data_IF_976716423291
#
_entry.id   IF_976716423291
#
_cell.length_a   1.000
_cell.length_b   1.000
_cell.length_c   1.000
_cell.angle_alpha   90.00
_cell.angle_beta   90.00
_cell.angle_gamma   90.00
#
_symmetry.space_group_name_H-M   'P 1'
#
loop_
_entity.id
_entity.type
_entity.pdbx_description
1 polymer ?
#
# COMPACT_ATOMS: atom_id res chain seq x y z
N UNK A 1 15.21 15.76 11.62
CA UNK A 1 14.57 16.90 10.32
C UNK A 1 13.95 16.24 9.73
N UNK A 2 14.07 14.98 8.85
CA UNK A 2 13.48 13.83 7.61
C UNK A 2 11.93 13.60 8.73
N UNK A 3 12.06 13.21 10.01
CA UNK A 3 10.93 12.49 11.01
C UNK A 3 10.22 13.83 10.86
N UNK A 4 10.73 15.07 10.90
CA UNK A 4 9.91 16.06 11.21
C UNK A 4 9.07 16.67 9.68
N UNK A 5 9.71 16.81 8.50
CA UNK A 5 9.35 16.85 7.43
C UNK A 5 7.92 15.70 6.95
N UNK A 6 8.11 14.61 7.30
CA UNK A 6 7.39 13.75 7.44
C UNK A 6 6.09 14.22 8.21
N UNK A 7 6.16 14.45 9.20
CA UNK A 7 4.69 14.96 10.02
C UNK A 7 4.41 16.45 9.23
N UNK A 8 4.75 17.60 8.85
CA UNK A 8 4.44 18.32 7.50
C UNK A 8 3.74 17.33 6.85
N UNK A 9 3.99 16.51 5.97
CA UNK A 9 3.90 16.15 5.02
C UNK A 9 2.22 15.66 5.25
N UNK A 10 2.42 15.06 6.32
CA UNK A 10 1.03 14.31 7.22
C UNK A 10 -0.08 15.53 7.49
N UNK A 11 0.50 16.37 8.06
CA UNK A 11 -0.65 17.76 7.89
C UNK A 11 -0.97 18.27 6.91
N UNK A 12 -0.77 18.50 5.53
CA UNK A 12 -0.71 18.80 4.71
C UNK A 12 -0.62 20.60 4.64
N UNK A 13 0.50 20.85 5.09
CA UNK A 13 1.24 21.88 5.34
C UNK A 13 2.83 21.87 4.41
N UNK A 14 3.01 21.61 3.03
CA UNK A 14 3.63 21.25 1.83
C UNK A 14 4.97 22.46 1.75
N UNK A 15 4.46 23.42 2.48
CA UNK A 15 5.08 25.13 2.64
C UNK A 15 6.44 25.02 3.64
N UNK A 16 5.90 24.41 4.46
CA UNK A 16 6.79 24.41 5.84
C UNK A 16 7.59 23.20 5.81
N UNK A 17 6.77 21.93 5.27
CA UNK A 17 7.63 20.91 5.43
C UNK A 17 8.85 21.29 3.79
N UNK A 18 8.72 21.88 3.06
CA UNK A 18 9.86 22.62 2.10
C UNK A 18 10.81 23.26 2.91
N UNK A 19 10.49 23.84 3.30
CA UNK A 19 12.00 24.48 4.46
C UNK A 19 12.37 23.87 5.53
N UNK A 20 11.90 22.77 6.19
CA UNK A 20 12.75 21.86 6.85
C UNK A 20 13.09 21.13 6.24
N UNK A 21 13.01 20.63 4.61
CA UNK A 21 13.63 19.62 3.77
C UNK A 21 14.60 20.19 3.24
N UNK A 22 14.62 21.98 3.00
CA UNK A 22 15.55 22.70 2.50
C UNK A 22 17.07 22.89 3.32
N UNK A 23 16.30 23.19 4.54
CA UNK A 23 17.62 23.17 5.95
C UNK A 23 18.14 21.78 6.01
N UNK A 24 17.94 20.72 5.99
CA UNK A 24 18.21 19.31 5.73
C UNK A 24 18.96 18.86 4.64
N UNK A 25 18.73 19.89 3.74
CA UNK A 25 19.83 19.78 2.34
C UNK A 25 21.05 20.55 2.58
N UNK A 26 20.88 21.68 3.31
CA UNK A 26 22.14 22.40 3.34
C UNK A 26 22.68 21.92 4.70
N UNK A 27 22.18 20.73 5.78
CA UNK A 27 23.34 19.81 6.16
C UNK A 27 23.41 18.95 5.98
N UNK A 28 23.39 18.17 4.71
CA UNK A 28 24.14 17.10 4.37
C UNK A 28 24.83 17.56 3.11
N UNK A 29 25.22 18.35 2.35
CA UNK A 29 25.52 19.80 1.52
C UNK A 29 27.11 18.81 1.76
N UNK A 30 27.65 19.28 3.15
CA UNK A 30 28.79 19.64 3.84
C UNK A 30 29.71 18.02 4.33
N UNK A 31 29.11 16.78 3.36
CA UNK A 31 29.22 15.47 4.00
C UNK A 31 29.17 14.52 2.91
N UNK A 32 31.08 14.14 2.27
CA UNK A 32 30.68 13.36 1.04
C UNK A 32 30.54 11.89 1.38
N UNK A 33 29.75 11.13 0.45
CA UNK A 33 29.19 10.28 0.19
C UNK A 33 27.45 9.92 1.54
N UNK A 34 27.06 10.94 1.33
CA UNK A 34 25.70 10.28 1.25
C UNK A 34 24.75 10.76 0.11
N UNK A 35 25.05 10.11 -0.71
CA UNK A 35 24.37 10.23 -2.25
C UNK A 35 22.98 9.91 -2.29
N UNK A 36 22.82 8.52 -1.76
CA UNK A 36 20.90 8.06 -1.59
C UNK A 36 20.25 8.90 -0.44
N UNK A 37 21.01 9.27 0.65
CA UNK A 37 19.84 10.27 1.77
C UNK A 37 19.62 11.57 0.87
N UNK A 38 20.80 12.24 0.06
CA UNK A 38 20.60 13.62 -0.52
C UNK A 38 19.67 13.30 -1.49
N UNK A 39 19.38 12.20 -2.24
CA UNK A 39 18.23 11.51 -3.48
C UNK A 39 16.97 11.42 -2.18
N UNK A 40 17.25 11.44 -1.16
CA UNK A 40 15.51 10.83 -0.35
C UNK A 40 15.36 12.21 0.16
N UNK A 41 15.93 13.36 -0.13
CA UNK A 41 15.64 14.26 0.70
C UNK A 41 14.74 15.14 -0.65
N UNK A 42 15.77 15.07 -1.83
CA UNK A 42 15.32 15.83 -2.72
C UNK A 42 13.79 15.07 -3.32
N UNK A 43 13.82 13.77 -3.33
CA UNK A 43 12.51 13.10 -3.45
C UNK A 43 11.45 13.84 -3.16
N UNK A 44 11.33 14.13 -1.38
CA UNK A 44 10.28 14.57 -1.07
C UNK A 44 10.06 15.84 -1.03
N UNK A 45 11.15 16.54 -1.58
CA UNK A 45 11.17 18.01 -1.94
C UNK A 45 9.77 18.18 -3.34
N UNK A 46 10.96 17.29 -4.04
CA UNK A 46 9.94 16.98 -5.49
C UNK A 46 8.35 16.86 -4.90
N UNK A 47 8.28 15.65 -4.21
CA UNK A 47 6.71 15.63 -3.71
C UNK A 47 5.61 16.98 -3.16
N UNK A 48 6.26 17.45 -2.95
CA UNK A 48 5.92 19.23 -1.76
C UNK A 48 5.58 20.00 -2.66
N UNK A 49 6.81 20.35 -3.95
CA UNK A 49 6.54 21.12 -4.73
C UNK A 49 5.40 20.78 -5.92
N UNK A 50 5.35 19.45 -5.52
CA UNK A 50 3.83 18.79 -6.57
C UNK A 50 2.60 19.16 -5.98
N UNK A 51 2.85 19.15 -4.94
CA UNK A 51 1.21 19.16 -4.07
C UNK A 51 1.11 20.92 -4.15
N UNK A 52 1.87 21.87 -4.01
CA UNK A 52 1.76 22.94 -4.04
C UNK A 52 2.01 23.85 -5.54
N UNK A 53 1.65 22.69 -6.55
CA UNK A 53 1.44 23.47 -8.15
C UNK A 53 2.85 23.86 -8.22
N UNK A 54 3.68 23.99 -7.83
CA UNK A 54 5.23 23.94 -8.86
C UNK A 54 6.20 22.55 -9.20
N UNK A 55 5.53 22.28 -10.44
CA UNK A 55 5.64 21.34 -11.21
C UNK A 55 6.81 21.19 -12.03
N UNK A 56 7.61 22.77 -12.20
CA UNK A 56 9.03 22.61 -12.71
C UNK A 56 10.05 22.44 -11.91
N UNK A 57 9.75 22.89 -10.75
CA UNK A 57 10.58 22.66 -9.48
C UNK A 57 10.17 20.92 -9.08
N UNK A 58 9.06 20.53 -8.99
CA UNK A 58 9.01 19.29 -8.64
C UNK A 58 10.13 18.32 -9.74
N UNK A 59 10.08 18.26 -10.69
CA UNK A 59 10.39 17.77 -12.14
C UNK A 59 12.08 18.35 -11.38
N UNK A 60 12.57 18.86 -11.51
CA UNK A 60 13.60 19.38 -11.28
C UNK A 60 14.23 18.88 -9.96
N UNK A 61 13.72 18.74 -8.91
CA UNK A 61 13.92 17.93 -7.85
C UNK A 61 14.27 16.32 -7.91
N UNK A 62 13.04 15.88 -8.71
CA UNK A 62 12.98 14.28 -9.25
C UNK A 62 13.94 13.86 -9.84
N UNK A 63 14.42 14.48 -11.20
CA UNK A 63 16.00 14.60 -11.78
C UNK A 63 16.96 14.40 -10.71
N UNK A 64 16.87 15.75 -10.33
CA UNK A 64 18.00 15.52 -9.55
C UNK A 64 17.94 14.28 -8.64
N UNK A 65 17.25 13.72 -7.95
CA UNK A 65 17.08 12.30 -7.38
C UNK A 65 17.41 10.88 -7.86
N UNK A 66 16.46 11.46 -9.07
CA UNK A 66 16.71 10.00 -10.15
C UNK A 66 18.19 10.18 -10.45
N UNK A 67 18.88 10.93 -10.44
CA UNK A 67 20.36 10.92 -11.19
C UNK A 67 21.55 10.44 -10.21
N UNK A 68 20.89 10.77 -8.99
CA UNK A 68 21.54 9.97 -7.32
C UNK A 68 21.50 8.81 -7.24
N UNK A 69 20.18 8.30 -7.60
CA UNK A 69 19.82 6.72 -7.15
C UNK A 69 20.73 5.87 -8.84
N UNK A 70 20.80 6.44 -10.00
CA UNK A 70 21.18 5.99 -10.80
C UNK A 70 22.61 5.99 -10.97
N UNK A 71 23.30 6.81 -10.06
CA UNK A 71 24.63 7.05 -9.87
C UNK A 71 25.46 5.94 -8.94
N UNK A 72 24.30 6.17 -7.72
CA UNK A 72 24.68 5.16 -6.32
C UNK A 72 24.51 3.55 -6.43
N UNK A 73 24.06 3.29 -7.74
CA UNK A 73 23.84 1.85 -8.09
C UNK A 73 22.54 1.00 -7.60
N UNK A 74 21.94 1.95 -6.94
CA UNK A 74 20.17 1.73 -6.17
C UNK A 74 19.14 2.00 -7.61
N UNK A 75 19.58 1.28 -8.45
CA UNK A 75 18.64 1.28 -9.57
C UNK A 75 17.38 0.50 -9.78
N UNK A 76 17.31 -0.68 -8.35
CA UNK A 76 16.18 -1.74 -8.25
C UNK A 76 16.06 -1.30 -6.86
N UNK A 77 15.46 -0.50 -6.37
CA UNK A 77 14.94 -0.40 -5.54
C UNK A 77 13.50 0.02 -5.55
N UNK A 78 12.21 -0.18 -4.46
CA UNK A 78 10.83 0.06 -4.74
C UNK A 78 11.17 1.81 -4.85
N UNK A 79 11.84 2.28 -3.83
CA UNK A 79 11.71 3.77 -3.64
C UNK A 79 12.40 4.45 -5.17
N UNK A 80 13.41 3.81 -5.30
CA UNK A 80 13.95 4.25 -7.01
C UNK A 80 12.33 4.36 -8.01
N UNK A 81 11.21 3.39 -8.76
CA UNK A 81 10.39 2.96 -9.04
C UNK A 81 9.74 4.18 -8.72
N UNK A 82 9.28 4.51 -7.10
CA UNK A 82 8.36 5.13 -6.72
C UNK A 82 8.63 6.55 -7.55
N UNK A 83 9.73 6.88 -7.05
CA UNK A 83 10.70 8.67 -7.37
C UNK A 83 10.49 8.42 -8.94
N UNK A 84 10.56 7.67 -9.96
CA UNK A 84 10.52 7.72 -11.31
C UNK A 84 8.76 7.69 -11.20
N UNK A 85 7.79 7.25 -11.11
CA UNK A 85 6.18 7.39 -10.64
C UNK A 85 5.78 8.75 -10.78
N UNK A 86 6.43 9.40 -9.37
CA UNK A 86 6.39 11.08 -9.02
C UNK A 86 6.73 11.65 -10.16
N UNK A 87 7.93 11.52 -10.59
CA UNK A 87 8.52 11.94 -11.63
C UNK A 87 7.43 11.97 -12.67
N UNK A 88 7.06 10.98 -13.44
CA UNK A 88 6.22 10.33 -14.67
C UNK A 88 4.97 12.04 -14.33
N UNK A 89 4.00 11.82 -13.01
CA UNK A 89 3.25 12.51 -12.83
C UNK A 89 3.60 14.15 -12.79
N UNK A 90 4.60 14.48 -12.48
CA UNK A 90 4.82 16.10 -12.68
C UNK A 90 5.50 16.08 -14.20
N UNK A 91 5.41 15.25 -14.86
CA UNK A 91 5.77 15.50 -16.76
C UNK A 91 3.86 15.76 -17.11
N UNK A 92 3.38 14.71 -16.50
CA UNK A 92 2.01 15.07 -17.05
C UNK A 92 1.60 16.04 -16.74
N UNK A 93 1.46 16.90 -15.87
CA UNK A 93 1.23 18.23 -15.74
C UNK A 93 2.08 19.55 -16.52
N UNK A 94 3.00 18.89 -16.86
CA UNK A 94 3.47 19.99 -17.70
C UNK A 94 3.16 19.70 -19.45
N UNK A 95 2.53 18.52 -19.47
CA UNK A 95 2.38 17.98 -20.97
C UNK A 95 3.24 17.81 -21.36
N UNK A 96 4.43 17.14 -21.07
CA UNK A 96 5.62 16.26 -21.29
C UNK A 96 5.37 14.41 -21.31
N UNK A 97 4.42 14.63 -22.29
CA UNK A 97 3.85 12.94 -22.04
C UNK A 97 4.33 12.39 -22.59
N UNK A 98 5.03 12.31 -23.35
CA UNK A 98 6.41 10.76 -24.26
C UNK A 98 6.97 10.96 -23.21
N UNK A 99 7.68 11.45 -22.44
CA UNK A 99 8.81 11.24 -21.24
C UNK A 99 8.20 10.67 -20.19
N UNK A 100 7.04 11.52 -19.78
CA UNK A 100 5.81 10.40 -18.70
C UNK A 100 6.13 9.16 -19.09
N UNK A 101 5.65 8.04 -20.26
CA UNK A 101 5.31 7.05 -20.45
C UNK A 101 6.26 6.18 -20.32
N UNK A 102 8.09 7.27 -20.71
CA UNK A 102 8.88 6.28 -20.76
C UNK A 102 9.46 6.35 -18.88
N UNK A 103 9.02 7.17 -18.44
CA UNK A 103 9.00 7.45 -16.95
C UNK A 103 8.48 5.90 -16.27
N UNK A 104 7.08 6.30 -16.39
CA UNK A 104 5.88 4.80 -16.17
C UNK A 104 6.22 3.74 -16.60
N UNK A 105 6.96 3.52 -17.54
CA UNK A 105 7.17 1.94 -18.25
C UNK A 105 8.53 1.43 -17.34
N UNK A 106 9.95 2.21 -17.35
CA UNK A 106 10.88 1.98 -16.69
C UNK A 106 10.58 2.22 -14.63
N UNK A 107 9.12 2.48 -14.31
CA UNK A 107 8.92 2.16 -12.82
C UNK A 107 8.00 0.89 -12.89
N UNK A 108 7.06 0.86 -13.82
CA UNK A 108 6.31 -0.46 -13.73
C UNK A 108 6.98 -1.76 -13.39
N UNK A 109 8.66 -1.89 -14.21
CA UNK A 109 9.49 -3.04 -14.19
C UNK A 109 9.95 -3.04 -12.91
N UNK A 110 10.11 -2.02 -12.69
CA UNK A 110 11.11 -1.99 -11.23
C UNK A 110 10.35 -2.44 -10.28
N UNK A 111 9.14 -1.46 -10.14
CA UNK A 111 8.06 -1.83 -9.12
C UNK A 111 7.35 -3.31 -9.49
N UNK A 112 7.06 -3.82 -10.52
CA UNK A 112 6.93 -5.25 -10.77
C UNK A 112 8.03 -6.38 -9.76
N UNK A 113 9.25 -5.78 -10.47
CA UNK A 113 10.49 -7.07 -9.70
C UNK A 113 10.16 -6.91 -7.62
N UNK A 114 10.33 -5.60 -7.65
CA UNK A 114 10.76 -5.06 -6.31
C UNK A 114 9.50 -5.33 -4.92
N UNK A 115 8.50 -5.43 -5.95
CA UNK A 115 6.67 -5.14 -4.88
C UNK A 115 5.98 -5.97 -5.31
N UNK A 116 5.83 -6.49 -6.44
CA UNK A 116 4.85 -7.53 -7.06
C UNK A 116 3.66 -6.51 -8.17
N UNK A 117 2.95 -7.19 -9.09
CA UNK A 117 2.40 -6.39 -10.11
C UNK A 117 0.66 -6.10 -9.03
N UNK A 118 0.56 -7.18 -7.92
CA UNK A 118 -0.49 -6.16 -7.01
C UNK A 118 -0.16 -5.42 -5.75
N UNK A 119 1.02 -4.72 -5.60
CA UNK A 119 1.44 -3.40 -4.73
C UNK A 119 0.69 -2.55 -4.79
N UNK A 120 0.26 -1.09 -4.41
CA UNK A 120 -0.08 -0.21 -4.70
C UNK A 120 0.31 0.76 -5.69
N UNK A 121 1.55 0.99 -5.36
CA UNK A 121 2.72 1.47 -5.81
C UNK A 121 2.66 1.23 -7.02
N UNK A 122 2.46 -0.02 -7.66
CA UNK A 122 2.60 -0.72 -9.18
C UNK A 122 1.07 -0.81 -10.01
N UNK A 123 0.02 -0.33 -8.77
CA UNK A 123 -1.36 -0.47 -9.65
C UNK A 123 -1.74 1.29 -10.08
N UNK A 124 -0.87 1.94 -9.20
CA UNK A 124 -0.60 3.43 -9.39
C UNK A 124 -0.05 3.76 -10.66
N UNK A 125 1.11 3.13 -10.47
CA UNK A 125 1.73 3.15 -12.24
C UNK A 125 0.97 2.59 -13.60
N UNK A 126 0.32 1.24 -13.28
CA UNK A 126 -0.26 1.03 -14.37
C UNK A 126 -1.75 1.91 -15.06
N UNK A 127 -2.33 2.24 -13.97
CA UNK A 127 -2.97 3.60 -14.07
C UNK A 127 -2.67 4.68 -14.38
N UNK A 128 -1.90 5.22 -14.37
CA UNK A 128 -1.06 6.14 -15.20
C UNK A 128 -0.35 5.93 -16.36
N UNK A 129 0.22 4.70 -16.19
CA UNK A 129 0.61 4.47 -18.02
C UNK A 129 -0.68 4.79 -18.96
N UNK A 130 -1.82 3.38 -18.21
CA UNK A 130 -2.83 3.50 -19.08
C UNK A 130 -3.73 4.68 -19.51
N UNK A 131 -3.34 6.04 -18.88
CA UNK A 131 -3.94 7.20 -18.99
C UNK A 131 -2.53 8.05 -19.50
N UNK A 132 -1.56 7.81 -19.65
CA UNK A 132 -0.85 8.32 -20.56
C UNK A 132 -0.73 7.95 -21.94
N UNK A 133 -0.38 6.73 -22.30
CA UNK A 133 -0.89 5.89 -23.27
C UNK A 133 -2.62 6.40 -24.20
N UNK A 134 -3.73 6.44 -23.57
CA UNK A 134 -4.69 7.11 -24.10
C UNK A 134 -4.14 8.71 -24.41
N UNK A 135 -4.16 9.33 -23.99
CA UNK A 135 -3.27 10.84 -24.22
C UNK A 135 -2.54 10.75 -25.32
N UNK A 136 -1.47 9.83 -25.94
CA UNK A 136 -0.86 9.59 -26.88
C UNK A 136 -1.47 9.43 -28.27
N UNK A 137 -2.79 8.54 -28.01
CA UNK A 137 -3.15 8.16 -28.77
C UNK A 137 -3.06 6.35 -28.92
N UNK A 138 -2.01 5.97 -27.94
CA UNK A 138 -1.96 4.42 -27.84
C UNK A 138 -3.09 3.92 -27.49
N UNK A 139 -4.21 3.83 -27.54
CA UNK A 139 -5.67 3.33 -27.58
C UNK A 139 -5.71 1.85 -26.98
N UNK A 140 -5.00 0.85 -28.04
CA UNK A 140 -4.80 -0.33 -27.96
C UNK A 140 -4.07 -0.46 -26.51
N UNK A 141 -2.41 -0.09 -26.11
CA UNK A 141 -1.88 0.13 -25.14
C UNK A 141 -2.45 0.31 -23.75
N UNK A 142 -3.43 1.25 -23.91
CA UNK A 142 -4.20 1.44 -22.57
C UNK A 142 -4.96 0.52 -22.40
N UNK A 143 -5.87 0.10 -23.51
CA UNK A 143 -7.20 -1.24 -23.27
C UNK A 143 -6.17 -2.30 -22.29
N UNK A 144 -4.91 -2.93 -23.00
CA UNK A 144 -4.23 -3.90 -22.38
C UNK A 144 -4.04 -4.02 -21.21
N UNK A 145 -3.65 -2.61 -20.79
CA UNK A 145 -3.27 -2.03 -19.58
C UNK A 145 -4.50 -1.99 -18.68
N UNK A 146 -5.70 -1.77 -18.75
CA UNK A 146 -6.70 -1.89 -18.03
C UNK A 146 -7.65 -3.10 -18.17
N UNK A 147 -6.97 -3.98 -18.79
CA UNK A 147 -8.12 -5.31 -18.96
C UNK A 147 -6.60 -6.28 -18.27
N UNK A 148 -5.54 -5.66 -18.16
CA UNK A 148 -4.43 -6.78 -17.32
C UNK A 148 -5.04 -6.29 -16.09
N UNK A 149 -4.71 -5.20 -15.46
CA UNK A 149 -5.48 -4.51 -13.83
C UNK A 149 -6.91 -4.86 -13.83
N UNK A 150 -7.99 -4.83 -14.18
CA UNK A 150 -8.87 -5.68 -14.06
C UNK A 150 -9.13 -6.80 -13.58
N UNK A 151 -8.50 -7.23 -14.49
CA UNK A 151 -7.90 -9.28 -14.26
C UNK A 151 -7.49 -9.56 -13.15
N UNK A 152 -6.58 -8.51 -12.89
CA UNK A 152 -5.60 -8.64 -11.86
C UNK A 152 -6.53 -8.45 -10.28
N UNK A 153 -7.12 -6.91 -10.23
CA UNK A 153 -7.77 -6.76 -9.63
C UNK A 153 -9.02 -8.04 -8.92
N UNK A 154 -9.62 -8.38 -9.94
CA UNK A 154 -10.75 -9.32 -9.98
C UNK A 154 -10.78 -10.49 -9.37
N UNK A 155 -9.20 -11.09 -9.89
CA UNK A 155 -8.97 -12.64 -9.39
C UNK A 155 -7.83 -12.80 -8.03
N UNK A 156 -7.24 -10.87 -7.48
CA UNK A 156 -6.61 -10.89 -6.16
C UNK A 156 -6.88 -9.83 -5.53
N UNK A 157 -8.23 -8.98 -5.74
CA UNK A 157 -7.93 -7.55 -4.71
C UNK A 157 -9.55 -7.45 -4.53
N UNK A 158 -10.38 -8.34 -5.58
CA UNK A 158 -11.21 -7.93 -5.60
C UNK A 158 -12.07 -6.84 -5.59
N UNK A 159 -13.76 -6.41 -5.98
CA UNK A 159 -13.85 -5.26 -7.06
C UNK A 159 -14.55 -4.18 -6.17
N UNK A 160 -14.39 -4.19 -5.15
CA UNK A 160 -14.75 -3.56 -3.98
C UNK A 160 -13.68 -2.15 -3.83
N UNK A 161 -13.54 -1.64 -4.67
CA UNK A 161 -12.47 -0.32 -5.08
C UNK A 161 -12.81 1.14 -5.66
N UNK A 162 -13.21 2.30 -5.86
CA UNK A 162 -13.44 3.41 -6.28
C UNK A 162 -12.18 3.34 -8.21
N UNK A 163 -11.04 3.31 -7.99
CA UNK A 163 -10.21 2.59 -8.88
C UNK A 163 -10.87 1.78 -10.00
N UNK A 164 -11.34 0.49 -9.50
CA UNK A 164 -11.95 -0.26 -10.15
C UNK A 164 -13.29 -0.23 -11.44
N UNK A 165 -13.93 0.60 -10.66
CA UNK A 165 -15.09 0.86 -11.38
C UNK A 165 -14.83 2.02 -12.12
N UNK A 166 -13.43 3.05 -11.90
CA UNK A 166 -13.55 4.30 -12.72
C UNK A 166 -12.18 3.57 -13.82
N UNK A 167 -11.82 2.28 -13.74
CA UNK A 167 -10.33 1.66 -14.60
C UNK A 167 -11.70 1.11 -15.62
N UNK A 168 -12.89 0.83 -14.85
CA UNK A 168 -13.53 -0.42 -15.78
C UNK A 168 -14.47 0.68 -16.31
N UNK A 169 -14.55 2.04 -16.04
CA UNK A 169 -15.44 2.71 -16.71
C UNK A 169 -14.51 3.43 -18.28
N UNK A 170 -13.26 3.55 -17.93
CA UNK A 170 -11.93 3.67 -18.80
C UNK A 170 -12.08 3.08 -19.80
N UNK A 171 -11.85 1.57 -19.36
CA UNK A 171 -11.79 0.86 -20.45
C UNK A 171 -12.97 0.45 -20.83
N UNK A 172 -14.17 1.23 -21.18
CA UNK A 172 -15.76 0.88 -21.73
C UNK A 172 -15.82 1.79 -22.54
N UNK A 173 -15.02 3.17 -22.39
CA UNK A 173 -15.09 4.62 -22.98
C UNK A 173 -13.81 4.21 -24.52
N UNK A 174 -12.89 3.68 -24.39
CA UNK A 174 -11.65 3.28 -24.97
C UNK A 174 -12.12 2.06 -25.90
N UNK A 175 -13.02 1.31 -25.23
CA UNK A 175 -13.37 0.29 -26.24
C UNK A 175 -14.12 0.75 -27.10
N UNK A 176 -15.52 1.93 -26.76
CA UNK A 176 -16.34 2.49 -28.16
C UNK A 176 -15.79 3.04 -28.56
N UNK A 177 -14.69 4.19 -28.11
CA UNK A 177 -13.98 4.79 -29.00
C UNK A 177 -13.15 4.20 -30.29
N UNK A 178 -12.59 2.56 -29.96
CA UNK A 178 -11.89 2.20 -30.66
C UNK A 178 -13.06 1.38 -31.58
N UNK A 179 -14.38 1.26 -31.25
CA UNK A 179 -15.33 0.85 -32.51
C UNK A 179 -15.31 -0.63 -31.84
N UNK A 180 -15.29 -0.91 -30.75
CA UNK A 180 -15.32 -2.49 -30.36
C UNK A 180 -15.95 -2.23 -28.64
N UNK A 181 -17.47 -3.50 -29.09
CA UNK A 181 -18.41 -3.10 -27.60
C UNK A 181 -18.14 -4.47 -27.30
N UNK A 182 -18.13 -4.61 -25.92
CA UNK A 182 -17.28 -5.50 -25.04
C UNK A 182 -18.48 -6.20 -24.77
N UNK A 183 -18.65 -7.55 -25.72
CA UNK A 183 -19.90 -8.57 -25.58
C UNK A 183 -19.73 -9.23 -24.20
N UNK A 184 -21.07 -8.87 -23.02
CA UNK A 184 -21.03 -9.22 -21.91
C UNK A 184 -21.00 -10.30 -21.83
N UNK A 185 -20.79 -11.14 -22.52
CA UNK A 185 -20.40 -13.00 -22.65
C UNK A 185 -19.02 -13.50 -22.81
N UNK A 186 -17.98 -12.79 -23.08
CA UNK A 186 -16.61 -12.79 -23.16
C UNK A 186 -15.80 -13.02 -22.14
N UNK A 187 -15.39 -14.07 -21.45
CA UNK A 187 -14.68 -14.78 -20.95
C UNK A 187 -15.06 -14.55 -18.87
N UNK A 188 -16.10 -15.18 -18.58
CA UNK A 188 -16.12 -15.80 -17.49
C UNK A 188 -16.06 -16.84 -17.84
N UNK A 189 -15.10 -18.29 -17.79
CA UNK A 189 -14.73 -19.42 -17.39
C UNK A 189 -15.38 -20.36 -18.67
N UNK A 190 -15.01 -20.31 -19.97
CA UNK A 190 -14.98 -21.76 -20.39
C UNK A 190 -13.65 -22.10 -21.41
N UNK A 191 -13.35 -23.26 -21.02
CA UNK A 191 -11.83 -24.19 -21.05
C UNK A 191 -10.48 -24.15 -20.30
N UNK A 192 -11.50 -24.98 -19.38
CA UNK A 192 -10.39 -25.86 -18.59
C UNK A 192 -10.61 -27.41 -18.87
N UNK A 193 -9.27 -27.94 -19.81
CA UNK A 193 -9.49 -29.26 -20.27
C UNK A 193 -10.07 -29.86 -21.41
N UNK A 194 -9.39 -30.10 -22.77
CA UNK A 194 -9.51 -30.53 -23.43
C UNK A 194 -8.00 -30.65 -24.17
N UNK A 195 -7.00 -32.33 -24.61
CA UNK A 195 -6.16 -32.56 -25.29
C UNK A 195 -6.17 -32.81 -26.50
N UNK A 196 -5.74 -32.03 -27.66
CA UNK A 196 -5.78 -32.43 -29.06
C UNK A 196 -6.51 -31.67 -29.49
N UNK A 197 -6.18 -30.30 -30.17
CA UNK A 197 -6.63 -30.11 -31.08
C UNK A 197 -5.27 -29.35 -32.20
N UNK A 198 -4.71 -29.80 -33.17
CA UNK A 198 -3.82 -28.83 -33.96
C UNK A 198 -4.29 -28.18 -34.55
N UNK A 199 -3.69 -27.03 -34.78
CA UNK A 199 -2.89 -26.32 -35.43
C UNK A 199 -2.03 -25.15 -35.09
N UNK A 200 -1.47 -24.49 -36.21
CA UNK A 200 -0.16 -23.97 -36.39
C UNK A 200 0.00 -22.32 -36.27
N UNK A 201 1.28 -22.13 -35.71
CA UNK A 201 1.93 -21.05 -36.04
C UNK A 201 1.18 -19.27 -35.43
N UNK A 202 1.72 -18.44 -34.96
CA UNK A 202 3.31 -17.95 -35.00
C UNK A 202 3.48 -17.66 -33.20
N UNK A 203 4.78 -17.18 -33.03
CA UNK A 203 5.17 -16.99 -31.84
C UNK A 203 4.83 -15.43 -31.29
N UNK A 204 5.35 -15.10 -29.97
CA UNK A 204 5.84 -13.93 -29.56
C UNK A 204 5.71 -14.65 -27.95
N UNK A 205 6.56 -14.75 -27.03
CA UNK A 205 6.86 -15.36 -25.96
C UNK A 205 5.96 -14.66 -24.84
N UNK A 206 5.70 -15.34 -23.65
CA UNK A 206 4.93 -15.22 -22.59
C UNK A 206 5.57 -15.85 -21.61
N UNK A 207 6.50 -15.71 -20.74
CA UNK A 207 7.05 -15.64 -19.72
C UNK A 207 6.28 -15.55 -18.42
N UNK A 208 5.09 -16.82 -18.19
CA UNK A 208 4.46 -17.27 -16.89
C UNK A 208 5.02 -16.94 -15.67
N UNK A 209 4.01 -16.26 -14.57
CA UNK A 209 4.56 -15.93 -13.48
C UNK A 209 3.83 -16.73 -12.52
N UNK A 210 4.29 -17.46 -11.63
CA UNK A 210 4.05 -18.31 -10.68
C UNK A 210 3.93 -17.85 -9.24
N UNK A 211 2.99 -17.88 -8.37
CA UNK A 211 2.37 -18.52 -7.41
C UNK A 211 2.56 -17.39 -6.33
N UNK A 212 1.79 -17.19 -4.82
CA UNK A 212 2.34 -16.86 -3.56
C UNK A 212 1.19 -15.70 -2.82
N UNK A 213 0.54 -16.22 -1.86
CA UNK A 213 0.04 -17.30 -1.06
C UNK A 213 -0.60 -16.35 0.11
N UNK A 214 -2.17 -16.51 0.25
CA UNK A 214 -2.82 -16.22 1.31
C UNK A 214 -2.70 -17.28 2.28
N UNK A 215 -3.32 -16.63 3.48
CA UNK A 215 -3.41 -17.75 4.82
C UNK A 215 -4.83 -17.92 5.05
N UNK A 216 -4.77 -18.79 4.99
CA UNK A 216 -6.42 -19.98 4.61
C UNK A 216 -7.15 -19.25 5.97
N UNK A 217 -8.71 -18.63 5.20
CA UNK A 217 -10.25 -19.63 6.38
C UNK A 217 -10.34 -20.89 6.04
N UNK A 218 -10.81 -22.34 6.83
CA UNK A 218 -11.11 -23.67 6.14
C UNK A 218 -12.66 -23.14 6.04
N UNK A 219 -12.98 -23.11 4.72
CA UNK A 219 -13.38 -23.39 4.25
C UNK A 219 -13.51 -23.63 2.76
N UNK A 220 -13.73 -24.17 1.57
CA UNK A 220 -13.47 -23.85 0.04
C UNK A 220 -14.12 -22.87 -0.38
N UNK A 221 -15.09 -21.67 -0.08
CA UNK A 221 -16.22 -21.05 -0.68
C UNK A 221 -15.78 -19.29 -0.30
N UNK A 222 -15.60 -18.47 -1.55
CA UNK A 222 -15.21 -17.71 -0.93
C UNK A 222 -16.44 -16.55 -0.45
N UNK A 223 -16.12 -16.14 0.61
CA UNK A 223 -17.39 -15.69 1.42
C UNK A 223 -18.02 -14.39 0.69
N UNK A 224 -19.27 -14.50 0.52
CA UNK A 224 -19.88 -13.02 -0.14
C UNK A 224 -19.93 -11.69 0.93
N UNK A 225 -18.83 -11.30 0.96
CA UNK A 225 -19.07 -10.02 2.12
C UNK A 225 -20.12 -8.90 2.00
N UNK A 226 -20.74 -8.49 1.45
CA UNK A 226 -21.85 -8.02 1.08
C UNK A 226 -23.05 -7.80 2.53
N UNK A 227 -23.24 -8.96 3.31
CA UNK A 227 -23.56 -8.85 4.58
C UNK A 227 -22.89 -8.49 5.70
N UNK A 228 -21.62 -8.52 5.67
CA UNK A 228 -20.27 -8.63 6.88
C UNK A 228 -20.28 -7.25 7.57
N UNK A 229 -20.21 -6.90 8.81
CA UNK A 229 -20.21 -5.58 9.19
C UNK A 229 -18.90 -4.97 8.97
N UNK A 230 -18.82 -3.73 8.39
CA UNK A 230 -17.16 -3.15 8.52
C UNK A 230 -16.65 -2.39 10.27
N UNK A 231 -15.26 -2.91 10.31
CA UNK A 231 -15.05 -2.05 11.33
C UNK A 231 -13.56 -1.61 10.51
N UNK A 232 -13.47 -0.74 11.14
CA UNK A 232 -11.87 0.58 10.98
C UNK A 232 -10.99 1.14 11.97
N UNK A 233 -9.58 0.95 12.16
CA UNK A 233 -9.16 0.97 13.68
C UNK A 233 -9.79 2.45 14.39
N UNK A 234 -9.67 3.40 13.36
CA UNK A 234 -10.59 4.98 13.70
C UNK A 234 -11.79 4.50 14.57
N UNK A 235 -12.63 3.66 14.30
CA UNK A 235 -13.72 3.72 15.33
C UNK A 235 -13.61 3.66 16.66
N UNK A 236 -12.50 3.01 17.25
CA UNK A 236 -11.99 2.67 18.18
C UNK A 236 -10.77 3.15 19.14
N UNK A 237 -10.28 4.05 18.29
CA UNK A 237 -9.11 4.84 18.54
C UNK A 237 -9.41 6.03 19.26
N UNK A 238 -8.86 6.16 20.56
CA UNK A 238 -9.02 6.63 21.24
C UNK A 238 -8.53 8.11 21.33
N UNK A 239 -7.39 8.47 20.56
CA UNK A 239 -6.68 9.57 19.89
C UNK A 239 -7.70 10.51 18.94
N UNK A 240 -8.60 10.01 18.35
CA UNK A 240 -9.58 10.54 17.33
C UNK A 240 -11.41 11.20 17.70
N UNK A 241 -11.79 12.26 17.65
CA UNK A 241 -12.59 12.40 17.90
C UNK A 241 -13.94 11.91 17.22
N UNK A 242 -14.95 12.14 17.68
CA UNK A 242 -16.20 11.44 17.15
C UNK A 242 -16.54 12.18 15.16
N UNK A 243 -16.32 13.55 15.34
CA UNK A 243 -16.13 14.27 14.08
C UNK A 243 -14.99 13.13 13.44
N UNK A 244 -13.77 12.98 13.37
CA UNK A 244 -12.83 12.38 12.64
C UNK A 244 -13.40 10.25 12.73
N UNK A 245 -14.42 10.34 13.44
CA UNK A 245 -14.94 8.87 12.86
C UNK A 245 -14.84 7.90 13.97
N UNK A 246 -14.21 7.91 15.63
CA UNK A 246 -14.65 7.31 16.51
C UNK A 246 -16.01 6.79 16.90
N UNK A 247 -16.24 5.61 17.50
CA UNK A 247 -17.78 5.07 16.97
C UNK A 247 -17.78 5.11 18.63
N UNK A 248 -17.33 4.55 19.45
CA UNK A 248 -17.49 4.35 20.89
C UNK A 248 -17.02 5.65 21.96
N UNK A 249 -17.17 5.84 23.19
CA UNK A 249 -17.08 6.86 24.56
C UNK A 249 -15.37 6.56 24.40
N UNK A 250 -14.49 8.28 24.31
CA UNK A 250 -13.30 8.17 24.66
C UNK A 250 -12.63 7.46 25.68
N UNK A 251 -13.52 6.75 26.81
CA UNK A 251 -13.47 5.99 28.13
C UNK A 251 -13.72 4.57 27.83
N UNK A 252 -14.12 4.06 26.68
CA UNK A 252 -14.12 2.64 26.79
C UNK A 252 -13.32 2.36 24.80
N UNK A 253 -12.57 3.81 24.73
CA UNK A 253 -11.57 3.36 23.14
C UNK A 253 -10.36 3.08 23.50
N UNK A 254 -9.38 2.74 22.61
CA UNK A 254 -7.98 2.09 23.02
C UNK A 254 -7.10 3.15 22.15
N UNK A 255 -5.80 3.24 22.40
CA UNK A 255 -4.86 3.82 21.96
C UNK A 255 -4.43 2.92 20.53
N UNK A 256 -4.36 4.15 19.42
CA UNK A 256 -3.76 3.48 18.00
C UNK A 256 -3.96 2.25 17.76
N UNK A 257 -5.57 1.42 17.79
CA UNK A 257 -5.53 -0.18 17.40
C UNK A 257 -4.81 -0.09 15.52
N UNK A 258 -4.56 -1.21 15.28
CA UNK A 258 -4.81 -1.73 13.88
C UNK A 258 -5.29 -2.84 13.49
N UNK A 259 -5.72 -3.16 12.30
CA UNK A 259 -6.53 -3.87 11.65
C UNK A 259 -6.12 -5.30 11.63
N UNK A 260 -4.71 -5.85 12.13
CA UNK A 260 -4.40 -7.13 12.76
C UNK A 260 -4.91 -7.09 14.21
N UNK A 261 -4.51 -6.03 15.06
CA UNK A 261 -5.23 -6.38 16.49
C UNK A 261 -6.67 -6.90 16.57
N UNK A 262 -7.05 -6.29 15.54
CA UNK A 262 -8.79 -6.15 15.41
C UNK A 262 -9.03 -7.68 15.55
N UNK A 263 -8.17 -8.20 13.81
CA UNK A 263 -8.55 -9.56 13.34
C UNK A 263 -8.55 -10.32 14.59
N UNK A 264 -7.41 -10.32 15.28
CA UNK A 264 -6.91 -11.51 16.07
C UNK A 264 -7.74 -11.70 17.44
N UNK A 265 -8.35 -9.74 17.84
CA UNK A 265 -9.14 -10.16 18.68
C UNK A 265 -10.24 -11.10 17.86
N UNK A 266 -11.06 -10.34 17.15
CA UNK A 266 -12.33 -11.25 16.50
C UNK A 266 -12.03 -12.98 16.62
N UNK A 267 -11.03 -13.32 16.82
CA UNK A 267 -10.46 -14.40 16.13
C UNK A 267 -10.56 -15.23 17.93
N UNK A 268 -10.32 -14.55 18.96
CA UNK A 268 -10.42 -14.80 19.91
C UNK A 268 -11.51 -15.00 20.62
N UNK A 269 -12.44 -13.80 19.70
CA UNK A 269 -13.54 -13.56 20.71
C UNK A 269 -14.74 -15.09 19.76
N UNK A 270 -14.03 -15.73 18.96
CA UNK A 270 -14.70 -16.68 18.07
C UNK A 270 -15.87 -15.84 16.92
N UNK A 271 -15.57 -14.72 16.63
CA UNK A 271 -16.42 -13.95 15.36
C UNK A 271 -15.14 -14.30 14.10
N UNK A 272 -15.95 -14.71 12.76
CA UNK A 272 -15.82 -15.07 11.52
C UNK A 272 -15.63 -13.49 11.12
N UNK A 273 -13.95 -13.12 10.67
CA UNK A 273 -13.71 -12.18 10.31
C UNK A 273 -12.79 -12.25 9.50
N UNK A 274 -12.34 -11.13 8.57
CA UNK A 274 -11.53 -10.75 7.27
C UNK A 274 -10.43 -9.73 7.77
N UNK A 275 -9.44 -9.66 7.42
CA UNK A 275 -8.90 -8.56 6.87
C UNK A 275 -8.54 -7.95 5.83
N UNK A 276 -8.68 -6.29 5.56
CA UNK A 276 -8.44 -6.18 4.45
C UNK A 276 -7.39 -4.63 4.52
N UNK A 277 -6.36 -5.36 4.75
CA UNK A 277 -4.93 -4.39 4.86
C UNK A 277 -4.68 -3.05 3.75
N UNK A 278 -5.29 -3.43 2.82
CA UNK A 278 -5.60 -2.60 1.54
C UNK A 278 -6.64 -1.32 1.66
N UNK A 279 -7.58 -1.86 2.72
CA UNK A 279 -8.16 -0.58 2.75
C UNK A 279 -8.31 0.58 3.74
N UNK A 280 -9.12 1.83 2.89
CA UNK A 280 -8.27 2.84 4.36
C UNK A 280 -9.59 2.95 4.59
N UNK A 281 -9.97 4.11 6.04
CA UNK A 281 -11.05 4.77 6.18
C UNK A 281 -11.61 6.09 5.01
N UNK A 282 -12.99 5.73 4.75
CA UNK A 282 -13.48 6.96 3.75
C UNK A 282 -13.02 8.00 3.84
N UNK A 283 -13.01 8.51 5.15
CA UNK A 283 -12.92 10.02 5.55
C UNK A 283 -11.90 10.04 6.07
N UNK A 284 -10.32 9.77 6.41
CA UNK A 284 -8.92 9.48 6.54
C UNK A 284 -8.35 8.34 5.79
N UNK A 285 -8.05 8.62 4.33
CA UNK A 285 -6.98 7.71 3.63
C UNK A 285 -5.83 7.46 4.71
N UNK A 286 -5.01 7.91 5.71
CA UNK A 286 -3.94 7.79 6.65
C UNK A 286 -4.49 6.89 7.43
N UNK A 287 -6.10 6.26 7.84
CA UNK A 287 -6.18 5.21 8.80
C UNK A 287 -6.51 4.09 7.92
N UNK A 288 -5.42 3.46 7.63
CA UNK A 288 -5.59 2.12 6.65
C UNK A 288 -5.95 0.74 7.62
N UNK A 289 -6.46 -0.33 6.78
CA UNK A 289 -6.76 -1.72 7.21
C UNK A 289 -8.25 -1.49 7.63
N UNK A 290 -9.07 -2.11 7.04
CA UNK A 290 -10.40 -2.96 7.18
C UNK A 290 -10.58 -4.07 8.07
N UNK A 291 -11.71 -4.24 8.69
CA UNK A 291 -12.15 -5.97 9.52
C UNK A 291 -13.51 -6.05 9.29
N UNK A 292 -13.25 -6.98 8.11
CA UNK A 292 -15.17 -7.26 8.18
C UNK A 292 -14.94 -8.47 9.00
N UNK A 293 -16.39 -8.45 9.33
CA UNK A 293 -16.96 -9.41 10.77
C UNK A 293 -18.43 -10.00 10.11
N UNK A 294 -18.78 -10.93 11.11
CA UNK A 294 -19.98 -11.81 11.02
C UNK A 294 -20.27 -11.69 11.73
N UNK A 295 -21.78 -11.17 12.77
CA UNK A 295 -22.30 -11.24 13.68
C UNK A 295 -23.25 -11.87 13.84
N UNK A 296 -24.08 -12.33 12.67
CA UNK A 296 -25.25 -13.02 12.71
C UNK A 296 -24.78 -14.42 11.42
N UNK A 297 -24.99 -15.58 11.56
CA UNK A 297 -25.32 -16.54 10.46
C UNK A 297 -26.22 -16.28 9.63
N UNK A 298 -26.31 -16.88 8.93
CA UNK A 298 -27.48 -16.89 7.84
C UNK A 298 -28.88 -17.03 8.32
N UNK A 299 -28.93 -18.39 9.34
CA UNK A 299 -30.38 -18.35 10.46
C UNK A 299 -30.15 -17.35 11.50
N UNK A 300 -29.64 -16.73 10.86
CA UNK A 300 -29.78 -14.94 12.26
C UNK A 300 -29.21 -15.31 13.64
N UNK A 301 -29.04 -16.40 13.90
CA UNK A 301 -28.28 -16.53 15.07
C UNK A 301 -26.80 -16.15 15.07
N UNK A 302 -26.38 -15.94 16.47
CA UNK A 302 -25.14 -15.09 16.81
C UNK A 302 -23.63 -15.85 16.58
N UNK A 303 -22.87 -15.82 15.94
CA UNK A 303 -21.73 -16.24 15.95
C UNK A 303 -20.97 -16.41 17.20
N UNK A 304 -21.25 -15.29 17.96
CA UNK A 304 -20.73 -14.85 19.88
C UNK A 304 -22.47 -14.10 20.49
N UNK A 305 -22.82 -15.73 21.85
CA UNK A 305 -23.98 -15.37 22.02
C UNK A 305 -23.88 -13.97 23.12
N UNK A 306 -22.95 -13.68 23.26
CA UNK A 306 -22.32 -12.53 24.46
C UNK A 306 -22.02 -11.29 23.55
N UNK A 307 -21.83 -11.00 22.29
CA UNK A 307 -21.71 -10.15 21.35
C UNK A 307 -22.73 -10.00 20.77
N UNK A 308 -24.26 -9.23 20.97
CA UNK A 308 -25.03 -9.05 20.13
C UNK A 308 -25.06 -8.12 19.10
N UNK A 309 -24.27 -7.05 19.19
CA UNK A 309 -24.07 -5.88 18.14
C UNK A 309 -22.99 -5.74 17.89
N UNK A 310 -22.17 -4.82 16.52
CA UNK A 310 -21.33 -4.08 16.73
C UNK A 310 -20.67 -3.33 17.58
N UNK A 311 -21.82 -2.64 17.95
CA UNK A 311 -21.36 -1.48 19.31
C UNK A 311 -20.49 -2.25 20.43
N UNK A 312 -20.91 -3.32 21.21
CA UNK A 312 -20.88 -4.37 21.63
C UNK A 312 -19.12 -4.99 21.40
N UNK A 313 -19.30 -6.12 20.41
CA UNK A 313 -17.95 -5.83 19.59
C UNK A 313 -16.57 -4.98 19.89
N UNK A 314 -17.39 -3.33 19.06
CA UNK A 314 -16.06 -2.87 19.21
C UNK A 314 -15.84 -2.34 20.74
N UNK A 315 -16.53 -2.22 22.07
CA UNK A 315 -16.19 -1.89 22.99
C UNK A 315 -15.01 -3.16 23.22
N UNK A 316 -15.79 -4.43 22.76
CA UNK A 316 -15.21 -5.89 23.42
C UNK A 316 -13.85 -5.44 22.93
N UNK A 317 -13.30 -5.36 21.62
CA UNK A 317 -12.13 -5.71 20.96
C UNK A 317 -11.28 -4.30 21.64
N UNK A 318 -11.62 -3.27 21.82
CA UNK A 318 -11.08 -1.99 22.72
C UNK A 318 -10.72 -2.70 23.67
N UNK A 319 -11.44 -3.26 24.74
CA UNK A 319 -10.36 -3.71 26.00
C UNK A 319 -9.47 -4.94 26.08
N UNK A 320 -9.74 -5.42 24.59
CA UNK A 320 -8.49 -7.03 24.33
C UNK A 320 -7.24 -6.17 23.92
N UNK A 321 -7.43 -5.41 22.87
CA UNK A 321 -6.08 -4.73 21.85
C UNK A 321 -4.87 -4.09 23.40
N UNK A 322 -5.09 -3.44 24.17
CA UNK A 322 -4.20 -3.09 24.66
C UNK A 322 -3.28 -4.29 25.76
N UNK A 323 -3.93 -5.75 25.79
CA UNK A 323 -3.63 -6.69 26.28
C UNK A 323 -3.10 -7.73 25.28
N UNK A 324 -3.39 -7.05 23.97
CA UNK A 324 -2.74 -8.01 22.95
C UNK A 324 -1.11 -8.43 22.72
N UNK A 325 -0.58 -9.51 22.48
CA UNK A 325 0.76 -10.39 22.65
C UNK A 325 2.03 -9.24 22.04
N UNK A 326 1.59 -8.38 21.26
CA UNK A 326 2.26 -8.04 20.03
C UNK A 326 2.78 -6.27 20.83
N UNK A 327 1.72 -5.91 21.94
CA UNK A 327 2.05 -4.87 22.55
C UNK A 327 2.44 -4.57 23.54
N UNK A 328 2.62 -5.78 24.50
CA UNK A 328 3.06 -6.58 25.85
C UNK A 328 4.72 -6.61 25.54
N UNK A 329 4.44 -7.47 25.05
CA UNK A 329 6.51 -7.76 24.13
C UNK A 329 7.36 -6.13 24.20
N UNK A 330 6.25 -5.35 23.62
CA UNK A 330 6.98 -3.82 23.35
C UNK A 330 6.56 -2.83 24.80
N UNK A 331 6.46 -3.48 25.73
CA UNK A 331 6.28 -2.81 26.83
C UNK A 331 7.20 -3.62 28.24
N UNK A 332 7.84 -4.75 28.18
CA UNK A 332 8.83 -5.48 28.51
C UNK A 332 10.38 -4.63 28.69
N UNK A 333 10.84 -4.19 29.41
CA UNK A 333 12.29 -3.10 29.19
C UNK A 333 12.95 -4.46 28.69
N UNK A 334 14.09 -4.76 27.66
CA UNK A 334 14.82 -5.60 27.76
C UNK A 334 15.79 -6.04 28.78
N UNK A 335 15.61 -7.34 29.48
CA UNK A 335 16.07 -7.69 30.01
C UNK A 335 18.04 -7.91 29.79
N UNK A 336 18.51 -6.58 30.84
CA UNK A 336 19.88 -6.35 30.92
C UNK A 336 20.34 -7.41 31.58
N UNK A 337 21.57 -8.36 30.00
CA UNK A 337 22.13 -9.50 30.00
C UNK A 337 23.32 -8.98 30.45
N UNK A 338 23.26 -9.04 31.95
CA UNK A 338 24.42 -8.69 33.13
C UNK A 338 25.84 -8.78 31.94
N UNK A 339 26.90 -7.97 32.04
CA UNK A 339 27.71 -8.23 32.04
C UNK A 339 28.90 -8.87 32.97
N UNK A 340 29.15 -10.35 32.74
CA UNK A 340 30.17 -10.82 33.17
C UNK A 340 31.66 -10.04 33.55
N UNK A 341 31.72 -9.90 35.14
CA UNK A 341 32.80 -8.89 35.40
C UNK A 341 33.99 -9.53 35.50
N UNK A 342 35.18 -9.42 34.27
CA UNK A 342 36.33 -10.09 34.23
C UNK A 342 37.18 -9.46 35.55
N UNK A 343 37.13 -10.61 36.15
CA UNK A 343 38.14 -10.48 37.34
C UNK A 343 39.36 -10.70 37.03
N UNK A 344 40.24 -9.38 36.62
CA UNK A 344 41.65 -8.91 36.99
C UNK A 344 42.43 -9.79 37.89
N UNK A 345 43.11 -11.07 37.93
CA UNK A 345 43.80 -11.53 39.16
C UNK A 345 45.22 -10.85 39.08
N UNK A 346 45.39 -10.31 39.88
CA UNK A 346 47.06 -10.13 40.48
C UNK A 346 47.00 -10.63 41.36
N UNK A 347 47.67 -11.95 40.84
CA UNK A 347 48.67 -13.17 41.40
C UNK A 347 50.06 -12.91 41.58
N UNK A 348 50.46 -12.38 42.75
CA UNK A 348 51.91 -12.25 42.82
C UNK A 348 53.19 -13.17 43.00
N UNK A 349 54.51 -12.81 42.47
CA UNK A 349 55.39 -13.75 42.35
C UNK A 349 55.64 -14.14 43.97
N UNK A 350 56.13 -15.30 44.07
CA UNK A 350 57.71 -16.08 44.86
C UNK A 350 57.96 -17.47 44.06
N UNK A 351 59.27 -17.08 43.57
CA UNK A 351 60.05 -18.31 44.34
C UNK A 351 59.68 -19.57 44.99
N UNK A 352 60.31 -21.03 44.27
CA UNK A 352 61.79 -21.58 43.95
C UNK A 352 62.05 -22.40 43.21
#
# INVERSE_FOLDING_TARGET
MTEISAIYESFNEPEEALKLLQKSMKLLEDKPGQQSTIAGVEARMGVMFYMVGRYEEARGSFESAVAKLRASGERKSAFFGVVLNQMGLACVQLFKIDEAAELFEEAREILEQECGPCHQDTLGVYSNLAATYDALGRVEDAIEILEYVLKLREEKLGTANPDFDDEKKRLAELLKEAGRSRNKKAKSLENLIDPNSKRTKKETSSKKWSAFGFRRIMDGSTPNFKKWNILYPVYINSKKTVAEGRRISASKACENPTALEIGDCCGHLKIPFAIELDKAYPRDFMQVGRVRVLLKRSDGSLNNPAIASKKQLMVRIAELVPRHPGRVKKQEPAATSNAVPTKSGKGGKKKR
#
